data_IF_844222231357
#
_entry.id   IF_844222231357
#
_cell.length_a   1.000
_cell.length_b   1.000
_cell.length_c   1.000
_cell.angle_alpha   90.00
_cell.angle_beta   90.00
_cell.angle_gamma   90.00
#
_symmetry.space_group_name_H-M   'P 1'
#
loop_
_entity.id
_entity.type
_entity.pdbx_description
1 polymer ?
#
# COMPACT_ATOMS: atom_id res chain seq x y z
N UNK A 1 -60.92 -34.74 15.79
CA UNK A 1 -59.81 -34.55 14.67
C UNK A 1 -59.78 -33.13 13.83
N UNK A 2 -59.97 -32.03 15.07
CA UNK A 2 -59.30 -30.98 14.74
C UNK A 2 -58.13 -30.01 15.33
N UNK A 3 -57.30 -30.76 15.94
CA UNK A 3 -56.54 -30.03 17.03
C UNK A 3 -55.17 -30.18 16.59
N UNK A 4 -54.83 -31.90 15.67
CA UNK A 4 -53.71 -31.58 14.90
C UNK A 4 -53.67 -31.20 14.15
N UNK A 5 -54.78 -31.44 13.17
CA UNK A 5 -54.60 -30.49 11.58
C UNK A 5 -54.58 -29.20 11.84
N UNK A 6 -54.92 -28.72 12.85
CA UNK A 6 -55.19 -27.22 12.89
C UNK A 6 -53.16 -27.03 13.24
N UNK A 7 -52.73 -27.72 14.26
CA UNK A 7 -51.22 -27.63 14.49
C UNK A 7 -50.21 -27.66 13.25
N UNK A 8 -50.38 -28.69 12.62
CA UNK A 8 -49.82 -29.08 11.37
C UNK A 8 -49.99 -28.00 9.91
N UNK A 9 -51.20 -27.21 10.11
CA UNK A 9 -51.49 -26.28 9.10
C UNK A 9 -50.77 -25.19 9.26
N UNK A 10 -50.52 -24.80 10.78
CA UNK A 10 -50.23 -23.57 11.62
C UNK A 10 -48.39 -23.78 11.53
N UNK A 11 -47.87 -24.73 11.63
CA UNK A 11 -46.48 -25.43 11.38
C UNK A 11 -46.26 -25.16 9.80
N UNK A 12 -46.65 -25.18 8.81
CA UNK A 12 -47.08 -25.44 7.64
C UNK A 12 -46.64 -23.71 7.32
N UNK A 13 -47.58 -22.75 7.61
CA UNK A 13 -47.23 -21.52 7.15
C UNK A 13 -46.22 -20.97 8.17
N UNK A 14 -45.65 -21.25 9.31
CA UNK A 14 -44.26 -20.87 9.33
C UNK A 14 -42.96 -21.42 9.00
N UNK A 15 -43.04 -22.54 8.08
CA UNK A 15 -42.22 -22.73 7.02
C UNK A 15 -41.90 -21.96 6.10
N UNK A 16 -43.47 -21.91 5.52
CA UNK A 16 -43.67 -21.03 4.19
C UNK A 16 -43.09 -19.80 4.39
N UNK A 17 -43.45 -18.90 5.33
CA UNK A 17 -42.93 -17.77 5.79
C UNK A 17 -41.49 -17.86 6.17
N UNK A 18 -40.94 -18.45 6.78
CA UNK A 18 -39.67 -18.76 7.12
C UNK A 18 -38.87 -19.24 5.58
N UNK A 19 -39.02 -19.86 4.82
CA UNK A 19 -38.98 -19.71 3.64
C UNK A 19 -39.06 -18.61 2.78
N UNK A 20 -39.82 -18.03 2.73
CA UNK A 20 -40.57 -16.66 2.38
C UNK A 20 -39.19 -15.17 2.82
N UNK A 21 -38.95 -15.27 3.68
CA UNK A 21 -37.93 -14.55 4.23
C UNK A 21 -36.35 -14.78 3.86
N UNK A 22 -36.53 -15.98 3.70
CA UNK A 22 -34.80 -16.24 3.44
C UNK A 22 -34.99 -16.06 1.89
N UNK A 23 -35.95 -16.31 1.05
CA UNK A 23 -36.09 -16.02 -0.39
C UNK A 23 -36.18 -14.53 -0.19
N UNK A 24 -36.67 -13.61 0.34
CA UNK A 24 -36.81 -12.27 0.43
C UNK A 24 -35.54 -11.74 0.40
N UNK A 25 -34.62 -12.13 1.97
CA UNK A 25 -33.08 -12.15 2.28
C UNK A 25 -32.51 -12.23 0.66
N UNK A 26 -32.20 -13.51 0.09
CA UNK A 26 -31.38 -13.89 -1.12
C UNK A 26 -31.86 -12.90 -2.32
N UNK A 27 -32.87 -12.05 -2.31
CA UNK A 27 -33.26 -11.08 -3.54
C UNK A 27 -33.53 -9.78 -3.30
N UNK A 28 -33.26 -9.38 -2.09
CA UNK A 28 -33.56 -7.96 -1.44
C UNK A 28 -31.72 -7.37 -0.86
N UNK A 29 -31.01 -8.42 -0.53
CA UNK A 29 -29.40 -8.38 -0.06
C UNK A 29 -28.64 -8.82 -1.42
N UNK A 30 -29.28 -8.66 -2.54
CA UNK A 30 -27.58 -8.89 -3.70
C UNK A 30 -26.66 -8.36 -2.94
N UNK A 31 -25.05 -8.56 -3.08
CA UNK A 31 -24.43 -7.96 -3.22
C UNK A 31 -23.55 -7.46 -1.51
N UNK A 32 -23.54 -7.78 -0.68
CA UNK A 32 -22.44 -7.05 0.27
C UNK A 32 -21.12 -7.50 0.01
N UNK A 33 -21.13 -8.05 -0.93
CA UNK A 33 -19.34 -8.22 -1.44
C UNK A 33 -18.63 -7.15 -2.65
N UNK A 34 -18.70 -5.88 -2.20
CA UNK A 34 -17.80 -5.46 -2.35
C UNK A 34 -17.04 -4.45 -0.90
N UNK A 35 -16.04 -5.74 -0.28
CA UNK A 35 -14.95 -4.97 0.39
C UNK A 35 -14.52 -3.95 -0.02
N UNK A 36 -14.26 -3.13 0.18
CA UNK A 36 -13.64 -1.97 -0.08
C UNK A 36 -12.41 -2.12 -1.03
N UNK A 37 -12.38 -1.81 -2.23
CA UNK A 37 -11.46 -1.81 -3.10
C UNK A 37 -9.90 -1.45 -2.79
N UNK A 38 -9.38 -2.08 -1.97
CA UNK A 38 -8.14 -2.10 -1.11
C UNK A 38 -7.33 -2.10 -2.88
N UNK A 39 -6.82 -0.52 -3.46
CA UNK A 39 -6.26 -0.22 -4.71
C UNK A 39 -4.98 -1.41 -4.18
N UNK A 40 -5.37 -2.70 -5.25
CA UNK A 40 -4.21 -4.01 -5.50
C UNK A 40 -3.22 -2.59 -6.49
N UNK A 41 -1.93 -2.82 -6.02
CA UNK A 41 -1.29 -2.36 -7.35
C UNK A 41 -1.15 -2.55 -8.88
N UNK A 42 -1.37 -1.89 -9.54
CA UNK A 42 -1.99 -2.09 -10.76
C UNK A 42 -0.10 -2.90 -11.26
N UNK A 43 -0.07 -4.41 -12.18
CA UNK A 43 0.91 -4.36 -12.42
C UNK A 43 1.34 -5.88 -12.05
N UNK A 44 2.45 -7.02 -12.81
CA UNK A 44 2.61 -7.95 -12.39
C UNK A 44 3.86 -8.06 -11.32
N UNK A 45 4.14 -6.74 -10.30
CA UNK A 45 4.92 -6.49 -9.57
C UNK A 45 4.93 -7.28 -8.50
N UNK A 46 6.14 -8.33 -8.36
CA UNK A 46 6.39 -9.35 -7.40
C UNK A 46 7.05 -8.83 -6.07
N UNK A 47 5.70 -8.45 -5.00
CA UNK A 47 6.08 -8.13 -3.84
C UNK A 47 5.48 -9.00 -2.61
N UNK A 48 5.94 -8.77 -1.05
CA UNK A 48 5.63 -9.56 -0.17
C UNK A 48 4.26 -8.71 0.75
N UNK A 49 4.28 -7.13 0.54
CA UNK A 49 3.27 -6.25 1.11
C UNK A 49 3.43 -5.58 0.56
N UNK A 50 2.44 -4.34 0.28
CA UNK A 50 2.11 -3.43 -0.08
C UNK A 50 2.05 -2.13 1.09
N UNK A 51 2.18 -0.73 0.96
CA UNK A 51 2.02 0.31 2.16
C UNK A 51 2.01 1.53 0.80
N UNK A 52 0.60 1.99 1.67
CA UNK A 52 0.24 3.67 1.04
C UNK A 52 1.20 4.38 1.53
N UNK A 53 1.86 5.22 1.02
CA UNK A 53 3.28 6.42 1.21
C UNK A 53 1.70 7.76 1.35
N UNK A 54 1.70 8.28 2.62
CA UNK A 54 0.64 9.09 2.29
C UNK A 54 1.70 10.72 1.49
N UNK A 55 1.14 10.52 0.71
CA UNK A 55 0.97 11.90 -0.19
C UNK A 55 0.65 13.17 0.35
N UNK A 56 -0.46 13.26 1.24
CA UNK A 56 -0.97 14.42 1.18
C UNK A 56 -0.67 15.13 2.55
N UNK A 57 0.74 14.12 3.52
CA UNK A 57 1.50 14.75 4.60
C UNK A 57 2.90 15.13 3.54
N UNK A 58 3.77 14.20 3.11
CA UNK A 58 4.89 14.54 2.38
C UNK A 58 4.71 14.65 0.76
N UNK A 59 4.20 15.58 0.49
CA UNK A 59 4.35 16.15 -0.89
C UNK A 59 5.14 16.07 -2.23
N UNK A 60 6.39 16.40 -1.51
CA UNK A 60 7.98 16.56 -1.98
C UNK A 60 7.94 15.37 -2.46
N UNK A 61 8.39 14.33 -0.77
CA UNK A 61 8.89 13.07 -1.19
C UNK A 61 8.18 12.27 -2.10
N UNK A 62 6.76 12.03 -1.81
CA UNK A 62 5.60 11.36 -2.43
C UNK A 62 6.23 11.71 -4.25
N UNK A 63 6.17 12.96 -4.61
CA UNK A 63 6.74 13.12 -5.87
C UNK A 63 8.16 12.88 -6.49
N UNK A 64 9.07 13.09 -5.50
CA UNK A 64 10.47 12.63 -5.78
C UNK A 64 10.34 10.83 -6.07
N UNK A 65 9.30 10.01 -5.52
CA UNK A 65 9.52 8.86 -5.39
C UNK A 65 8.64 8.41 -7.03
N UNK A 66 7.63 9.00 -7.53
CA UNK A 66 6.58 8.93 -8.39
C UNK A 66 7.69 9.40 -9.57
N UNK A 67 8.28 10.16 -9.20
CA UNK A 67 9.03 10.85 -10.51
C UNK A 67 10.08 9.91 -10.93
N UNK A 68 10.82 9.06 -9.98
CA UNK A 68 12.13 7.77 -10.07
C UNK A 68 11.36 6.78 -10.12
N UNK A 69 10.07 6.20 -10.19
CA UNK A 69 9.29 5.35 -10.73
C UNK A 69 8.92 5.24 -12.18
N UNK A 70 8.44 6.64 -12.30
CA UNK A 70 8.77 6.98 -13.68
C UNK A 70 9.87 6.86 -14.62
N UNK A 71 11.18 6.72 -13.99
CA UNK A 71 12.42 7.42 -14.96
C UNK A 71 12.90 5.28 -14.83
N UNK A 72 11.75 4.52 -14.15
CA UNK A 72 12.31 3.39 -14.48
C UNK A 72 12.97 2.75 -13.23
N UNK A 73 13.13 3.36 -11.84
CA UNK A 73 13.39 2.93 -10.91
C UNK A 73 12.70 1.79 -9.88
N UNK A 74 12.91 1.21 -9.25
CA UNK A 74 11.96 0.25 -8.78
C UNK A 74 11.06 0.79 -7.64
N UNK A 75 9.52 0.41 -7.67
CA UNK A 75 9.10 1.02 -7.10
C UNK A 75 8.66 0.04 -5.35
N UNK A 76 9.52 -1.16 -5.65
CA UNK A 76 9.93 -2.16 -4.66
C UNK A 76 11.13 -2.14 -3.90
N UNK A 77 10.90 -1.49 -2.28
CA UNK A 77 12.14 -1.91 -1.74
C UNK A 77 12.05 -3.28 -0.98
N UNK A 78 13.36 -3.34 -1.28
CA UNK A 78 13.53 -5.29 -0.97
C UNK A 78 14.62 -4.91 0.60
N UNK A 79 13.75 -4.67 1.95
CA UNK A 79 15.06 -3.76 2.76
C UNK A 79 15.77 -5.25 3.17
N UNK A 80 16.50 -3.74 3.12
CA UNK A 80 18.82 -4.23 3.82
C UNK A 80 18.83 -3.09 4.96
N UNK A 81 18.78 -3.59 5.67
CA UNK A 81 19.21 -2.69 6.92
C UNK A 81 20.41 -2.26 6.96
N UNK A 82 21.32 -3.63 6.55
CA UNK A 82 22.88 -3.69 7.55
C UNK A 82 23.57 -2.88 5.59
N UNK A 83 22.91 -3.07 4.40
CA UNK A 83 23.52 -2.13 3.12
C UNK A 83 23.15 -0.56 3.33
N UNK A 84 22.62 -0.04 4.37
CA UNK A 84 21.92 1.00 4.29
C UNK A 84 23.15 2.36 4.41
N UNK A 85 24.47 2.50 5.28
CA UNK A 85 25.20 2.62 5.22
C UNK A 85 26.01 3.33 3.78
N UNK A 86 26.29 1.95 3.43
CA UNK A 86 27.19 2.05 2.04
C UNK A 86 26.58 2.52 0.29
N UNK A 87 25.15 2.19 0.97
CA UNK A 87 24.13 2.37 -0.10
C UNK A 87 24.14 3.89 -0.19
N UNK A 88 24.05 4.82 0.82
CA UNK A 88 23.85 5.93 1.00
C UNK A 88 25.43 6.70 0.66
N UNK A 89 26.38 6.37 0.83
CA UNK A 89 27.86 6.61 0.83
C UNK A 89 27.54 6.49 -0.89
N UNK A 90 27.20 5.73 -1.34
CA UNK A 90 27.67 5.64 -3.15
C UNK A 90 26.69 6.42 -3.58
N UNK A 91 25.28 6.59 -3.25
CA UNK A 91 23.79 7.49 -3.86
C UNK A 91 24.64 8.93 -3.98
N UNK A 92 24.77 9.11 -2.62
CA UNK A 92 25.49 10.46 -2.61
C UNK A 92 26.55 11.53 -2.73
N UNK A 93 27.49 10.16 -3.60
CA UNK A 93 28.80 10.38 -4.00
C UNK A 93 28.92 11.21 -5.36
N UNK A 94 29.18 12.59 -4.83
CA UNK A 94 29.92 13.84 -5.81
C UNK A 94 28.47 14.73 -5.60
N UNK A 95 27.42 14.30 -5.12
CA UNK A 95 26.30 15.34 -5.10
C UNK A 95 26.48 16.05 -3.59
N UNK A 96 26.33 17.46 -4.46
CA UNK A 96 26.53 18.34 -2.97
C UNK A 96 25.69 18.40 -2.50
N UNK A 97 25.54 19.30 -1.09
CA UNK A 97 24.70 19.70 -0.65
C UNK A 97 24.22 20.60 -0.60
N UNK A 98 23.42 21.22 -0.06
CA UNK A 98 22.38 22.69 -0.57
C UNK A 98 21.68 23.01 0.68
N UNK A 99 22.16 24.36 0.83
CA UNK A 99 21.31 24.93 1.96
C UNK A 99 19.81 25.04 1.99
N UNK A 100 19.50 24.60 3.20
CA UNK A 100 17.68 24.58 3.64
C UNK A 100 16.98 23.23 2.72
N UNK A 101 18.07 22.28 2.23
CA UNK A 101 16.96 20.91 1.58
C UNK A 101 18.24 19.94 2.28
N UNK A 102 17.51 18.48 2.22
CA UNK A 102 18.36 17.60 2.70
C UNK A 102 17.84 17.07 0.88
N UNK A 103 19.37 15.76 0.97
CA UNK A 103 19.09 15.20 -0.34
C UNK A 103 18.53 13.95 0.18
N UNK A 104 16.93 13.72 -0.90
CA UNK A 104 15.98 12.30 -0.61
C UNK A 104 16.91 11.27 -1.66
N UNK A 105 16.51 10.02 -1.21
CA UNK A 105 17.39 9.04 -2.26
C UNK A 105 16.22 8.10 -2.99
N UNK A 106 16.27 7.62 -4.15
CA UNK A 106 15.08 6.71 -4.43
C UNK A 106 15.78 6.26 -5.57
N UNK A 107 15.75 4.26 -5.54
CA UNK A 107 15.57 3.98 -4.37
C UNK A 107 16.24 4.19 -3.02
N UNK A 108 15.49 4.12 -1.46
CA UNK A 108 16.03 4.52 -0.77
C UNK A 108 17.17 3.45 -0.36
N UNK A 109 18.66 4.30 0.38
CA UNK A 109 19.17 3.38 1.11
C UNK A 109 19.09 2.10 1.86
N UNK A 110 18.23 2.32 2.36
CA UNK A 110 17.79 0.65 3.03
C UNK A 110 17.27 -0.39 2.33
N UNK A 111 17.10 -0.08 1.38
CA UNK A 111 16.72 -1.28 0.16
C UNK A 111 17.69 -1.57 -0.97
N UNK A 112 17.80 -3.04 -1.14
CA UNK A 112 18.86 -3.51 -1.76
C UNK A 112 18.78 -3.02 -3.48
N UNK A 113 17.63 -2.76 -4.01
CA UNK A 113 17.69 -1.92 -4.80
C UNK A 113 18.42 -0.19 -4.98
N UNK A 114 18.66 0.17 -3.40
CA UNK A 114 19.37 1.79 -3.19
C UNK A 114 21.17 1.55 -3.37
N UNK A 115 21.71 2.61 -3.33
CA UNK A 115 22.92 3.14 -3.62
C UNK A 115 23.23 3.77 -4.84
N UNK A 116 24.40 3.13 -5.64
CA UNK A 116 24.38 3.38 -6.59
C UNK A 116 24.36 3.50 -7.86
N UNK A 117 23.01 4.34 -8.14
CA UNK A 117 22.38 5.06 -9.39
C UNK A 117 21.32 5.83 -8.91
N UNK A 118 20.89 5.52 -7.82
CA UNK A 118 19.57 6.09 -7.12
C UNK A 118 19.16 7.68 -7.80
N UNK A 119 18.17 7.83 -8.19
CA UNK A 119 17.51 9.33 -8.32
C UNK A 119 17.26 9.90 -6.99
N UNK A 120 18.26 11.10 -7.41
CA UNK A 120 18.76 12.25 -6.09
C UNK A 120 17.74 13.25 -6.20
N UNK A 121 17.14 13.85 -5.56
CA UNK A 121 16.26 15.46 -5.35
C UNK A 121 16.42 16.26 -4.19
N UNK A 122 16.08 17.09 -4.06
CA UNK A 122 16.75 18.08 -2.98
C UNK A 122 15.43 18.48 -2.09
N UNK A 123 15.18 18.13 -1.36
CA UNK A 123 14.13 17.92 -0.51
C UNK A 123 13.44 18.89 0.64
N UNK A 124 12.92 19.95 0.80
CA UNK A 124 12.76 20.64 1.92
C UNK A 124 12.79 19.73 3.12
N UNK A 125 13.87 19.83 4.27
CA UNK A 125 13.63 19.39 5.73
C UNK A 125 12.38 18.70 6.14
N UNK A 126 11.69 19.42 6.29
CA UNK A 126 10.59 19.20 7.16
C UNK A 126 9.73 17.96 6.50
N UNK A 127 9.25 18.03 5.39
CA UNK A 127 8.71 16.62 4.18
C UNK A 127 9.62 16.06 4.25
N UNK A 128 11.05 15.58 4.12
CA UNK A 128 11.91 14.49 3.53
C UNK A 128 12.04 13.93 5.25
N UNK A 129 12.68 14.99 6.03
CA UNK A 129 12.84 13.88 7.44
C UNK A 129 11.44 13.27 8.21
N UNK A 130 10.14 14.31 8.08
CA UNK A 130 8.64 13.38 8.34
C UNK A 130 8.60 12.46 7.60
N UNK A 131 9.02 12.18 5.84
CA UNK A 131 8.79 10.72 5.43
C UNK A 131 9.40 9.67 5.26
N UNK A 132 10.90 9.71 6.32
CA UNK A 132 12.17 9.06 6.80
C UNK A 132 11.55 8.53 7.96
N UNK A 133 11.18 9.37 9.27
CA UNK A 133 10.88 8.88 10.26
C UNK A 133 9.32 8.23 10.35
N UNK A 134 8.36 8.25 9.51
CA UNK A 134 7.33 7.61 8.49
C UNK A 134 7.43 6.43 8.64
N UNK A 135 8.57 6.14 7.33
CA UNK A 135 8.93 5.27 6.68
C UNK A 135 9.74 4.12 7.75
N UNK A 136 10.64 4.64 8.22
CA UNK A 136 11.14 3.79 9.37
C UNK A 136 10.49 3.44 10.49
N UNK A 137 9.28 4.00 11.02
CA UNK A 137 8.19 3.52 12.30
C UNK A 137 7.46 2.37 11.15
N UNK A 138 6.73 2.84 9.61
CA UNK A 138 5.88 1.70 9.21
C UNK A 138 6.59 0.43 8.99
N UNK A 139 8.12 0.64 8.46
CA UNK A 139 8.63 -0.71 8.13
C UNK A 139 9.59 -1.52 9.32
N UNK A 140 9.38 -1.08 10.63
CA UNK A 140 10.24 -1.38 11.51
C UNK A 140 9.74 -2.85 12.16
N UNK A 141 8.35 -3.30 11.64
CA UNK A 141 7.69 -4.68 11.76
C UNK A 141 8.12 -5.61 10.43
N UNK A 142 8.83 -5.19 10.00
CA UNK A 142 9.08 -5.77 8.68
C UNK A 142 10.87 -6.25 8.47
N UNK A 143 10.64 -7.61 8.37
CA UNK A 143 12.20 -8.67 8.66
C UNK A 143 12.95 -7.76 7.55
N UNK A 144 14.12 -7.77 7.30
CA UNK A 144 14.81 -8.03 6.35
C UNK A 144 14.49 -8.64 5.35
N UNK A 145 14.92 -8.82 3.94
CA UNK A 145 14.67 -9.68 2.97
C UNK A 145 12.52 -9.34 2.48
N UNK A 146 12.30 -8.81 3.42
CA UNK A 146 10.74 -8.14 2.68
C UNK A 146 10.98 -7.23 1.72
N UNK A 147 10.15 -7.74 0.77
CA UNK A 147 9.98 -7.02 -0.55
C UNK A 147 8.52 -6.21 -0.33
N UNK A 148 8.65 -4.83 -0.30
CA UNK A 148 7.78 -3.59 0.05
C UNK A 148 7.16 -2.76 -0.99
N UNK A 149 6.15 -2.75 -1.67
CA UNK A 149 5.95 -1.93 -2.55
C UNK A 149 5.39 -0.97 -1.98
N UNK A 150 5.90 0.23 -2.18
CA UNK A 150 5.24 1.44 -1.89
C UNK A 150 4.12 2.17 -3.04
N UNK A 151 3.30 1.89 -2.85
CA UNK A 151 2.01 2.41 -3.92
C UNK A 151 1.98 4.11 -3.50
N UNK A 152 1.77 5.10 -4.00
CA UNK A 152 1.31 6.18 -3.99
C UNK A 152 0.22 6.47 -4.64
N UNK A 153 -0.51 7.33 -4.67
CA UNK A 153 -1.86 7.81 -5.00
C UNK A 153 -1.47 8.07 -6.49
N UNK A 154 -1.98 7.71 -7.44
CA UNK A 154 -1.81 7.64 -8.64
C UNK A 154 -0.43 7.34 -9.59
N UNK A 155 0.25 6.51 -8.71
CA UNK A 155 1.35 5.81 -9.22
C UNK A 155 0.45 4.59 -10.64
N UNK A 156 -0.93 3.87 -9.97
CA UNK A 156 -1.35 3.02 -10.84
C UNK A 156 -0.90 3.59 -12.95
N UNK A 157 -1.34 4.96 -12.96
CA UNK A 157 -0.77 5.30 -14.45
C UNK A 157 0.72 5.15 -14.71
N UNK A 158 1.52 5.26 -13.96
CA UNK A 158 2.94 4.84 -14.17
C UNK A 158 3.79 3.66 -14.56
N UNK A 159 2.46 2.92 -13.79
CA UNK A 159 2.95 1.34 -14.10
C UNK A 159 2.24 0.62 -14.49
N UNK A 160 1.42 1.09 -15.87
CA UNK A 160 1.22 0.61 -16.90
C UNK A 160 2.04 0.03 -18.09
#
# INVERSE_FOLDING_TARGET
MGGEFVLQFKKLIWVILAAASVYLGVTVFPELEDPVSVHRPAGNLEYDVWIDFPSDKYPETAAHIQSAVSKGFSPICTIDREGAEENRRKSLQGVPTKKGHDRDEWPMAMCTEGGEGADIEYISPADNRGAGSWVGNKLENYADGTRVFFQIEGMDEVLK
#
